data_IF_594025628801
#
_entry.id   IF_594025628801
#
_cell.length_a   1.000
_cell.length_b   1.000
_cell.length_c   1.000
_cell.angle_alpha   90.00
_cell.angle_beta   90.00
_cell.angle_gamma   90.00
#
_symmetry.space_group_name_H-M   'P 1'
#
loop_
_entity.id
_entity.type
_entity.pdbx_description
1 polymer ?
#
# COMPACT_ATOMS: atom_id res chain seq x y z
N UNK A 1 14.82 39.19 -32.03
CA UNK A 1 14.64 38.24 -30.97
C UNK A 1 15.33 36.77 -31.26
N UNK A 2 15.17 36.45 -32.55
CA UNK A 2 15.78 35.54 -32.65
C UNK A 2 17.30 34.49 -32.63
N UNK A 3 17.97 35.93 -33.20
CA UNK A 3 19.90 35.89 -32.65
C UNK A 3 20.12 36.17 -31.67
N UNK A 4 19.33 36.84 -30.57
CA UNK A 4 19.65 36.40 -29.06
C UNK A 4 19.42 34.96 -28.95
N UNK A 5 18.50 34.12 -28.44
CA UNK A 5 18.23 33.22 -28.47
C UNK A 5 19.28 32.23 -29.02
N UNK A 6 19.76 32.65 -29.87
CA UNK A 6 20.57 31.34 -30.99
C UNK A 6 21.79 31.47 -29.87
N UNK A 7 22.34 32.79 -29.32
CA UNK A 7 23.44 33.17 -28.55
C UNK A 7 23.34 32.58 -27.45
N UNK A 8 22.17 32.80 -26.77
CA UNK A 8 21.90 31.90 -25.38
C UNK A 8 21.82 30.72 -25.64
N UNK A 9 21.58 29.64 -26.07
CA UNK A 9 21.58 28.49 -26.87
C UNK A 9 23.07 27.84 -27.21
N UNK A 10 23.82 29.12 -27.67
CA UNK A 10 25.08 28.21 -27.95
C UNK A 10 25.86 28.49 -26.17
N UNK A 11 25.67 29.33 -25.90
CA UNK A 11 26.41 29.61 -24.34
C UNK A 11 25.81 28.23 -23.75
N UNK A 12 24.77 27.88 -23.62
CA UNK A 12 24.18 26.92 -22.77
C UNK A 12 24.88 25.42 -23.91
N UNK A 13 24.98 25.47 -24.47
CA UNK A 13 25.45 23.90 -25.29
C UNK A 13 26.83 23.81 -25.12
N UNK A 14 27.95 25.19 -25.00
CA UNK A 14 29.24 25.16 -24.46
C UNK A 14 29.69 24.68 -23.18
N UNK A 15 28.78 25.32 -22.47
CA UNK A 15 28.73 25.08 -20.98
C UNK A 15 28.41 23.76 -20.45
N UNK A 16 27.55 23.31 -21.21
CA UNK A 16 26.81 21.71 -20.88
C UNK A 16 28.22 21.28 -21.18
N UNK A 17 28.63 21.19 -22.40
CA UNK A 17 29.57 20.31 -23.21
C UNK A 17 30.90 20.55 -22.15
N UNK A 18 31.67 21.30 -21.85
CA UNK A 18 32.17 21.56 -20.61
C UNK A 18 32.02 20.61 -19.54
N UNK A 19 31.03 20.27 -19.11
CA UNK A 19 30.64 20.06 -17.48
C UNK A 19 30.04 21.04 -16.52
N UNK A 20 30.13 22.60 -16.94
CA UNK A 20 30.38 23.35 -15.93
C UNK A 20 29.33 23.60 -14.84
N UNK A 21 29.13 23.92 -13.62
CA UNK A 21 28.35 23.69 -12.79
C UNK A 21 27.12 24.26 -13.53
N UNK A 22 25.91 24.01 -13.68
CA UNK A 22 24.29 24.29 -13.88
C UNK A 22 23.85 25.87 -13.07
N UNK A 23 24.55 26.09 -11.48
CA UNK A 23 24.45 27.27 -11.47
C UNK A 23 25.44 28.00 -12.31
N UNK A 24 26.61 27.90 -12.70
CA UNK A 24 27.61 28.97 -12.97
C UNK A 24 26.77 29.23 -14.54
N UNK A 25 26.31 28.30 -15.07
CA UNK A 25 25.71 28.16 -16.62
C UNK A 25 24.79 29.21 -16.61
N UNK A 26 23.70 29.55 -15.80
CA UNK A 26 22.82 30.55 -15.66
C UNK A 26 22.89 31.87 -15.12
N UNK A 27 23.97 31.93 -14.19
CA UNK A 27 24.62 32.53 -14.08
C UNK A 27 25.25 33.53 -15.37
N UNK A 28 26.46 33.35 -16.23
CA UNK A 28 26.78 33.86 -17.20
C UNK A 28 25.81 34.04 -18.60
N UNK A 29 24.22 32.84 -18.16
CA UNK A 29 23.03 33.45 -19.28
C UNK A 29 22.86 34.84 -18.99
N UNK A 30 22.18 35.01 -17.71
CA UNK A 30 21.24 35.94 -17.16
C UNK A 30 22.52 37.53 -16.79
N UNK A 31 23.43 37.29 -16.49
CA UNK A 31 24.58 38.33 -17.14
C UNK A 31 24.70 38.89 -18.60
N UNK A 32 24.77 37.77 -19.69
CA UNK A 32 24.71 38.52 -20.79
C UNK A 32 23.51 38.95 -21.37
N UNK A 33 22.35 38.19 -20.87
CA UNK A 33 21.13 38.69 -21.39
C UNK A 33 21.03 39.92 -20.80
N UNK A 34 20.95 40.64 -19.54
CA UNK A 34 21.42 41.89 -18.56
C UNK A 34 22.00 42.89 -19.34
N UNK A 35 23.10 42.31 -19.55
CA UNK A 35 24.27 43.33 -20.74
C UNK A 35 23.48 43.76 -22.09
N UNK A 36 22.55 42.56 -22.42
CA UNK A 36 21.80 43.59 -23.37
C UNK A 36 20.79 43.82 -23.44
N UNK A 37 20.16 43.65 -22.76
CA UNK A 37 19.40 44.77 -22.18
C UNK A 37 19.39 46.08 -21.74
N UNK A 38 20.47 46.38 -20.88
CA UNK A 38 20.96 47.55 -20.58
C UNK A 38 22.04 48.41 -22.01
N UNK A 39 22.18 47.37 -22.92
CA UNK A 39 22.71 48.44 -24.47
C UNK A 39 21.43 48.72 -24.90
N UNK A 40 20.17 48.19 -24.88
CA UNK A 40 18.94 48.49 -25.51
C UNK A 40 18.52 49.30 -24.80
N UNK A 41 18.47 49.66 -23.73
CA UNK A 41 17.99 50.55 -22.73
C UNK A 41 18.92 52.01 -23.38
N UNK A 42 20.69 51.87 -22.97
CA UNK A 42 20.54 52.72 -22.76
C UNK A 42 21.50 53.87 -24.62
N UNK A 43 21.19 52.93 -25.74
CA UNK A 43 21.50 53.04 -27.16
C UNK A 43 20.83 53.68 -27.82
N UNK A 44 20.67 54.85 -28.52
CA UNK A 44 19.43 55.12 -29.61
C UNK A 44 19.41 53.99 -30.41
N UNK A 45 18.16 53.43 -31.23
CA UNK A 45 17.19 52.51 -31.96
C UNK A 45 18.30 52.66 -33.48
N UNK A 46 18.96 53.61 -33.57
CA UNK A 46 19.67 53.85 -35.13
C UNK A 46 21.24 53.11 -34.88
N UNK A 47 21.61 52.63 -33.52
CA UNK A 47 23.20 52.28 -33.24
C UNK A 47 23.00 51.23 -33.94
N UNK A 48 24.33 51.01 -34.53
CA UNK A 48 25.02 49.55 -35.17
C UNK A 48 24.46 48.11 -34.54
N UNK A 49 24.99 48.52 -32.93
CA UNK A 49 25.12 47.46 -31.86
C UNK A 49 23.60 47.04 -32.15
N UNK A 50 22.39 47.66 -31.82
CA UNK A 50 21.19 47.48 -31.87
C UNK A 50 20.57 46.82 -32.86
N UNK A 51 21.05 47.22 -34.09
CA UNK A 51 20.18 46.86 -35.62
C UNK A 51 21.05 45.33 -35.44
N UNK A 52 22.32 44.99 -35.34
CA UNK A 52 22.45 43.61 -35.09
C UNK A 52 22.16 42.61 -33.99
N UNK A 53 21.98 43.44 -32.79
CA UNK A 53 20.77 42.37 -31.67
C UNK A 53 19.39 41.79 -32.76
N UNK A 54 18.42 42.81 -33.10
CA UNK A 54 18.09 42.37 -33.44
C UNK A 54 16.75 42.25 -32.56
N UNK A 55 16.64 42.94 -31.99
CA UNK A 55 15.60 42.60 -30.44
C UNK A 55 15.20 43.70 -29.77
N UNK A 56 14.13 44.32 -30.13
CA UNK A 56 13.39 45.84 -29.56
C UNK A 56 13.16 45.78 -28.10
N UNK A 57 13.17 46.27 -27.33
CA UNK A 57 12.56 46.90 -25.86
C UNK A 57 11.68 45.84 -25.87
N UNK A 58 10.42 45.78 -26.70
CA UNK A 58 8.96 45.19 -26.31
C UNK A 58 9.10 43.74 -26.20
N UNK A 59 10.35 43.20 -26.96
CA UNK A 59 10.91 42.02 -27.32
C UNK A 59 11.91 41.23 -26.31
N UNK A 60 12.67 42.22 -25.54
CA UNK A 60 13.33 41.80 -24.41
C UNK A 60 12.05 41.52 -23.42
N UNK A 61 11.44 42.48 -23.42
CA UNK A 61 10.50 42.75 -22.34
C UNK A 61 9.55 41.47 -22.24
N UNK A 62 8.81 40.56 -22.95
CA UNK A 62 8.45 40.10 -23.37
C UNK A 62 9.06 38.38 -22.79
N UNK A 63 10.31 38.35 -23.19
CA UNK A 63 11.67 36.89 -22.33
C UNK A 63 11.50 37.47 -21.27
N UNK A 64 11.81 38.67 -21.08
CA UNK A 64 11.72 38.70 -19.03
C UNK A 64 10.35 38.51 -18.55
N UNK A 65 9.14 38.30 -18.85
CA UNK A 65 8.31 37.81 -18.29
C UNK A 65 8.09 36.21 -18.48
N UNK A 66 8.18 35.79 -19.85
CA UNK A 66 8.47 34.46 -19.70
C UNK A 66 9.15 33.57 -18.96
N UNK A 67 10.68 34.15 -18.80
CA UNK A 67 11.62 33.48 -17.40
C UNK A 67 11.02 33.53 -16.20
N UNK A 68 10.62 34.45 -15.72
CA UNK A 68 9.58 34.76 -14.73
C UNK A 68 8.82 33.98 -14.31
N UNK A 69 7.68 33.85 -15.18
CA UNK A 69 6.83 33.04 -15.13
C UNK A 69 7.12 31.21 -14.94
N UNK A 70 8.12 30.49 -15.84
CA UNK A 70 9.11 29.37 -15.49
C UNK A 70 9.44 29.31 -14.64
N UNK A 71 10.34 30.51 -14.29
CA UNK A 71 11.02 30.65 -12.47
C UNK A 71 9.97 30.46 -11.55
N UNK A 72 8.88 31.02 -11.71
CA UNK A 72 7.43 31.17 -10.79
C UNK A 72 6.88 29.72 -11.17
N UNK A 73 6.80 29.27 -11.80
CA UNK A 73 6.22 27.72 -11.70
C UNK A 73 7.31 26.45 -11.62
N UNK A 74 8.10 26.28 -11.72
CA UNK A 74 9.25 25.73 -10.90
C UNK A 74 9.71 25.75 -9.55
N UNK A 75 9.14 27.40 -9.33
CA UNK A 75 9.49 27.74 -7.83
C UNK A 75 8.17 26.78 -6.92
N UNK A 76 7.27 27.12 -7.32
CA UNK A 76 5.95 26.33 -6.82
C UNK A 76 5.90 25.09 -6.80
N UNK A 77 6.45 24.28 -7.71
CA UNK A 77 6.70 22.40 -8.13
C UNK A 77 7.60 22.26 -7.20
N UNK A 78 8.72 22.76 -6.64
CA UNK A 78 9.72 22.46 -5.94
C UNK A 78 9.18 23.03 -4.13
N UNK A 79 8.45 23.86 -4.11
CA UNK A 79 7.43 24.12 -2.52
C UNK A 79 6.48 22.89 -2.90
N UNK A 80 6.10 22.84 -3.43
CA UNK A 80 4.88 21.30 -3.20
C UNK A 80 5.54 20.25 -2.86
N UNK A 81 6.74 19.62 -3.77
CA UNK A 81 7.80 18.78 -3.66
C UNK A 81 8.31 18.79 -2.08
N UNK A 82 8.91 19.67 -2.24
CA UNK A 82 9.19 19.94 -0.62
C UNK A 82 8.41 19.38 0.41
N UNK A 83 7.08 20.36 0.71
CA UNK A 83 5.87 19.98 1.65
C UNK A 83 5.51 18.30 1.42
N UNK A 84 5.15 18.01 0.43
CA UNK A 84 4.98 16.38 0.18
C UNK A 84 6.49 15.30 1.25
N UNK A 85 7.59 16.00 0.71
CA UNK A 85 9.00 15.26 1.78
C UNK A 85 8.81 15.68 2.44
N UNK A 86 8.54 16.92 3.32
CA UNK A 86 8.12 17.31 4.83
C UNK A 86 7.20 16.28 5.45
N UNK A 87 5.85 16.47 4.89
CA UNK A 87 4.81 15.77 4.74
C UNK A 87 4.78 14.24 5.45
N UNK A 88 5.93 13.76 4.79
CA UNK A 88 6.49 12.23 4.66
C UNK A 88 7.05 12.23 5.76
N UNK A 89 8.08 13.09 6.12
CA UNK A 89 9.72 13.11 7.10
C UNK A 89 9.00 13.10 8.62
N UNK A 90 7.66 13.11 9.21
CA UNK A 90 7.13 13.37 9.92
C UNK A 90 6.36 11.59 10.49
N UNK A 91 6.63 10.91 9.57
CA UNK A 91 6.39 9.70 9.92
C UNK A 91 7.35 8.75 11.09
N UNK A 92 7.62 9.04 12.43
CA UNK A 92 8.29 8.48 13.30
C UNK A 92 9.26 7.33 12.90
N UNK A 93 11.00 7.63 12.69
CA UNK A 93 11.76 6.76 12.25
C UNK A 93 11.52 5.68 13.47
N UNK A 94 11.31 4.64 12.78
CA UNK A 94 12.00 3.10 13.18
C UNK A 94 13.42 3.34 12.11
N UNK A 95 14.27 2.46 12.93
CA UNK A 95 15.83 2.61 12.52
C UNK A 95 15.72 2.00 10.95
N UNK A 96 16.55 3.04 9.56
CA UNK A 96 16.59 2.81 8.77
C UNK A 96 16.82 1.20 8.34
N UNK A 97 16.46 0.85 6.55
CA UNK A 97 15.87 -0.67 6.64
C UNK A 97 17.42 -1.04 6.43
N UNK A 98 18.15 -1.89 6.51
CA UNK A 98 19.46 -2.18 6.19
C UNK A 98 19.57 -3.21 4.88
N UNK A 99 20.88 -2.69 4.14
CA UNK A 99 20.75 -3.44 2.78
C UNK A 99 20.23 -4.33 2.41
N UNK A 100 20.61 -5.89 2.97
CA UNK A 100 19.69 -6.68 2.68
C UNK A 100 18.18 -6.64 2.71
N UNK A 101 17.85 -5.98 3.88
CA UNK A 101 16.06 -5.35 3.37
C UNK A 101 15.74 -4.55 2.09
N UNK A 102 16.58 -3.78 1.78
CA UNK A 102 16.64 -2.99 0.65
C UNK A 102 16.62 -3.47 -1.03
N UNK A 103 17.44 -4.73 -0.40
CA UNK A 103 17.80 -5.33 -1.75
C UNK A 103 16.38 -6.91 -2.11
N UNK A 104 15.66 -7.04 -0.67
CA UNK A 104 14.71 -8.21 -0.68
C UNK A 104 14.00 -7.34 -1.23
N UNK A 105 13.43 -6.24 -0.83
CA UNK A 105 12.08 -5.64 -0.89
C UNK A 105 12.25 -4.53 -2.19
N UNK A 106 12.97 -4.67 -3.16
CA UNK A 106 13.37 -3.78 -4.05
C UNK A 106 12.37 -3.57 -4.83
N UNK A 107 11.40 -5.08 -5.74
CA UNK A 107 10.62 -4.68 -6.60
C UNK A 107 9.55 -3.99 -5.68
N UNK A 108 9.08 -4.02 -4.30
CA UNK A 108 8.52 -3.03 -3.72
C UNK A 108 9.02 -1.57 -4.06
N UNK A 109 9.74 -1.28 -4.17
CA UNK A 109 10.30 0.39 -3.45
C UNK A 109 10.72 0.57 -4.66
N UNK A 110 10.52 0.20 -6.07
CA UNK A 110 10.78 0.43 -7.72
C UNK A 110 9.24 0.99 -7.83
N UNK A 111 8.47 0.72 -7.04
CA UNK A 111 6.38 0.91 -7.13
C UNK A 111 6.09 2.31 -7.03
N UNK A 112 5.72 2.90 -8.01
CA UNK A 112 5.90 4.42 -7.92
C UNK A 112 4.53 4.81 -6.53
N UNK A 113 3.64 3.39 -6.02
CA UNK A 113 2.51 3.38 -5.35
C UNK A 113 2.94 3.17 -4.01
N UNK A 114 4.00 2.56 -3.72
CA UNK A 114 4.87 2.10 -2.44
C UNK A 114 6.04 2.91 -2.33
N UNK A 115 6.95 2.83 -2.86
CA UNK A 115 8.03 3.16 -2.75
C UNK A 115 8.36 3.03 -1.40
N UNK A 116 9.89 3.70 -0.88
CA UNK A 116 10.57 3.45 0.36
C UNK A 116 9.65 4.11 1.36
N UNK A 117 9.08 4.71 0.97
CA UNK A 117 7.89 4.97 2.62
C UNK A 117 6.81 4.22 2.43
N UNK A 118 6.46 3.45 1.00
CA UNK A 118 5.47 2.47 2.01
C UNK A 118 5.51 1.16 2.52
N UNK A 119 6.90 0.73 2.00
CA UNK A 119 7.89 -0.08 2.18
C UNK A 119 8.32 -0.20 3.84
N UNK A 120 8.51 1.39 4.46
CA UNK A 120 8.46 1.69 5.95
C UNK A 120 7.65 1.68 6.33
N UNK A 121 6.07 1.76 5.86
CA UNK A 121 4.72 1.83 6.52
C UNK A 121 4.82 0.36 6.64
N UNK A 122 4.72 -0.63 5.54
CA UNK A 122 4.89 -2.09 5.89
C UNK A 122 5.91 -2.85 6.93
N UNK A 123 7.04 -2.75 7.11
CA UNK A 123 7.82 -2.85 8.28
C UNK A 123 7.39 -2.67 9.74
N UNK A 124 6.71 -1.31 9.49
CA UNK A 124 6.06 -0.58 10.93
C UNK A 124 4.82 -1.45 11.44
N UNK A 125 4.11 -1.85 10.43
CA UNK A 125 2.82 -2.56 10.89
C UNK A 125 2.96 -3.58 11.05
N UNK A 126 1.73 -3.81 12.18
CA UNK A 126 1.40 -5.07 12.86
C UNK A 126 0.00 -5.77 12.13
N UNK A 127 0.04 -6.81 11.64
CA UNK A 127 -1.16 -7.63 11.29
C UNK A 127 -1.38 -8.66 11.82
N UNK A 128 -2.88 -8.97 12.54
CA UNK A 128 -3.41 -10.16 13.50
C UNK A 128 -4.05 -10.87 12.01
N UNK A 129 -3.24 -12.32 11.89
CA UNK A 129 -4.19 -13.73 11.50
C UNK A 129 -5.07 -14.43 12.03
N UNK A 130 -6.61 -14.52 11.85
CA UNK A 130 -7.22 -15.33 13.05
C UNK A 130 -7.71 -16.57 11.87
N UNK A 131 -6.71 -17.99 12.20
CA UNK A 131 -6.97 -19.04 11.60
C UNK A 131 -5.57 -19.01 10.15
N UNK A 132 -5.21 -20.19 10.98
CA UNK A 132 -3.85 -20.57 9.83
C UNK A 132 -3.96 -21.67 9.13
N UNK A 133 -5.28 -21.59 8.59
CA UNK A 133 -6.13 -22.64 7.92
C UNK A 133 -5.93 -22.13 6.20
N UNK A 134 -6.89 -22.63 5.06
CA UNK A 134 -6.29 -22.44 3.69
C UNK A 134 -6.09 -20.83 3.63
N UNK A 135 -7.02 -19.93 4.14
CA UNK A 135 -7.09 -18.98 3.75
C UNK A 135 -5.79 -17.71 4.47
N UNK A 136 -5.19 -18.42 5.96
CA UNK A 136 -4.15 -17.65 6.62
C UNK A 136 -3.28 -18.12 5.83
N UNK A 137 -2.70 -19.25 5.48
CA UNK A 137 -1.31 -19.34 4.88
C UNK A 137 -1.02 -18.68 3.94
N UNK A 138 -1.63 -18.23 2.70
CA UNK A 138 -1.33 -17.56 1.46
C UNK A 138 -1.54 -15.76 2.50
N UNK A 139 -2.03 -15.54 2.76
CA UNK A 139 -2.15 -14.37 3.49
C UNK A 139 -1.03 -14.17 4.60
N UNK A 140 -0.29 -14.75 5.37
CA UNK A 140 0.62 -14.73 5.92
C UNK A 140 1.85 -15.10 4.84
N UNK A 141 2.01 -15.70 4.01
CA UNK A 141 3.15 -16.20 3.79
C UNK A 141 3.44 -14.80 2.50
N UNK A 142 2.43 -13.76 2.13
CA UNK A 142 2.59 -12.60 1.54
C UNK A 142 2.92 -11.84 1.71
N UNK A 143 2.06 -11.49 3.24
CA UNK A 143 2.51 -10.31 3.94
C UNK A 143 3.59 -10.19 4.77
N UNK A 144 4.00 -11.78 4.99
CA UNK A 144 5.78 -11.84 5.05
C UNK A 144 6.79 -11.80 4.33
N UNK A 145 6.61 -12.20 3.08
CA UNK A 145 7.49 -11.71 1.98
C UNK A 145 7.09 -10.50 1.32
N UNK A 146 6.27 -10.14 2.04
CA UNK A 146 6.02 -7.83 1.40
C UNK A 146 7.10 -7.44 2.91
N UNK A 147 7.42 -8.06 3.64
CA UNK A 147 7.99 -7.18 4.89
C UNK A 147 7.38 -6.52 6.06
N UNK A 148 5.60 -7.29 5.79
CA UNK A 148 4.96 -6.96 7.30
C UNK A 148 5.97 -7.09 8.49
N UNK A 149 5.95 -6.06 9.25
CA UNK A 149 6.96 -6.31 10.43
C UNK A 149 6.76 -7.14 11.47
N UNK A 150 5.81 -7.06 11.67
CA UNK A 150 5.29 -7.72 12.96
C UNK A 150 3.58 -8.89 12.72
N UNK A 151 3.93 -9.86 12.38
CA UNK A 151 2.40 -10.88 12.13
C UNK A 151 2.23 -11.93 13.27
N UNK A 152 0.76 -11.28 13.70
CA UNK A 152 0.67 -12.22 14.65
C UNK A 152 -0.54 -13.33 14.43
N UNK A 153 -0.48 -14.56 14.84
CA UNK A 153 -1.08 -15.65 14.02
C UNK A 153 -1.81 -16.04 15.25
N UNK A 154 -2.90 -16.49 15.42
CA UNK A 154 -3.75 -17.30 16.38
C UNK A 154 -4.60 -18.46 15.78
N UNK A 155 -4.77 -19.55 16.05
CA UNK A 155 -4.91 -20.84 15.79
C UNK A 155 -4.63 -22.05 17.37
N UNK A 156 -5.66 -23.30 16.67
CA UNK A 156 -5.59 -23.69 17.83
C UNK A 156 -5.54 -25.42 17.49
N UNK A 157 -5.28 -25.69 16.18
CA UNK A 157 -5.08 -26.31 15.94
C UNK A 157 -3.42 -26.87 15.28
N UNK A 158 -3.56 -28.40 15.21
CA UNK A 158 -1.74 -29.04 14.71
C UNK A 158 -1.95 -29.51 13.26
N UNK A 159 -1.32 -29.16 12.67
CA UNK A 159 -0.78 -30.08 11.27
C UNK A 159 -1.53 -30.97 11.13
N UNK A 160 -2.37 -31.35 9.98
CA UNK A 160 -2.82 -32.89 9.60
C UNK A 160 -2.58 -32.71 8.42
N UNK A 161 -2.31 -34.14 7.36
CA UNK A 161 -2.05 -34.81 6.35
C UNK A 161 -3.41 -34.18 5.19
N UNK A 162 -4.35 -34.08 5.62
CA UNK A 162 -5.87 -33.54 5.14
C UNK A 162 -5.63 -31.94 4.60
N UNK A 163 -4.50 -31.47 5.66
CA UNK A 163 -4.70 -30.02 5.38
C UNK A 163 -3.75 -29.35 4.02
N UNK A 164 -2.60 -30.36 3.72
CA UNK A 164 -1.78 -30.31 3.19
C UNK A 164 -1.69 -29.95 1.65
N UNK A 165 -3.16 -30.31 0.83
CA UNK A 165 -3.73 -30.25 0.19
C UNK A 165 -3.97 -28.34 -0.56
N UNK A 166 -4.04 -27.60 0.47
CA UNK A 166 -4.22 -26.51 0.74
C UNK A 166 -3.88 -25.32 1.92
N UNK A 167 -3.19 -26.23 2.48
CA UNK A 167 -2.31 -25.10 3.63
C UNK A 167 -0.81 -25.28 3.53
N UNK A 168 -0.47 -24.64 2.53
CA UNK A 168 0.47 -24.44 1.44
C UNK A 168 1.73 -23.96 2.56
N UNK A 169 1.47 -23.07 3.30
CA UNK A 169 2.72 -23.03 4.55
C UNK A 169 3.71 -24.03 5.29
N UNK A 170 2.55 -25.21 5.23
CA UNK A 170 3.36 -26.21 5.82
C UNK A 170 4.09 -27.45 4.98
N UNK A 171 4.61 -28.22 5.93
CA UNK A 171 5.11 -29.61 5.13
C UNK A 171 4.83 -30.68 5.64
N UNK A 172 5.20 -32.45 4.77
CA UNK A 172 4.79 -33.51 5.91
C UNK A 172 5.58 -33.09 6.93
N UNK A 173 6.58 -32.89 7.02
CA UNK A 173 7.15 -32.86 8.09
C UNK A 173 6.87 -31.74 9.93
N UNK A 174 5.61 -30.83 9.22
CA UNK A 174 5.13 -30.09 10.29
C UNK A 174 4.15 -30.80 10.97
N UNK A 175 3.99 -31.92 10.55
CA UNK A 175 2.21 -32.75 10.84
C UNK A 175 2.44 -33.25 12.47
N UNK A 176 1.10 -32.78 13.25
CA UNK A 176 1.17 -32.96 14.79
C UNK A 176 2.35 -31.57 15.18
N UNK A 177 2.24 -30.77 14.75
CA UNK A 177 2.90 -29.56 15.23
C UNK A 177 2.14 -28.69 15.00
N UNK A 178 1.91 -27.84 16.14
CA UNK A 178 0.80 -26.52 16.07
C UNK A 178 0.86 -25.77 15.17
N UNK A 179 -0.36 -25.54 14.71
CA UNK A 179 -0.02 -24.74 13.34
C UNK A 179 0.32 -23.28 13.20
N UNK A 180 0.36 -22.56 14.54
CA UNK A 180 1.06 -21.51 14.95
C UNK A 180 2.43 -21.40 15.40
N UNK A 181 3.13 -22.37 15.82
CA UNK A 181 4.25 -22.58 15.29
C UNK A 181 4.89 -23.24 14.14
N UNK A 182 4.68 -24.23 13.82
CA UNK A 182 4.81 -24.36 12.22
C UNK A 182 5.04 -22.96 11.53
N UNK A 183 3.91 -22.28 11.59
CA UNK A 183 3.70 -20.85 10.67
C UNK A 183 4.77 -19.93 11.35
N UNK A 184 5.42 -20.14 12.16
CA UNK A 184 6.36 -19.43 12.94
C UNK A 184 7.96 -19.47 12.16
N UNK A 185 7.64 -21.15 12.53
CA UNK A 185 9.04 -21.67 11.77
C UNK A 185 9.34 -21.10 10.10
N UNK A 186 8.34 -21.21 9.89
CA UNK A 186 8.50 -21.25 8.29
C UNK A 186 8.29 -19.53 7.73
N UNK A 187 7.52 -19.45 8.27
CA UNK A 187 7.50 -17.70 7.86
C UNK A 187 9.22 -17.15 8.24
N UNK A 188 9.44 -17.29 9.33
CA UNK A 188 10.74 -16.65 9.29
C UNK A 188 11.88 -17.20 9.04
N UNK A 189 11.82 -18.26 8.09
CA UNK A 189 13.08 -18.80 7.11
C UNK A 189 12.54 -18.10 5.88
N UNK A 190 11.18 -18.12 5.49
CA UNK A 190 11.10 -16.92 4.32
C UNK A 190 11.56 -15.76 4.34
N UNK A 191 11.12 -15.06 5.77
CA UNK A 191 11.83 -13.75 5.68
C UNK A 191 12.18 -13.83 7.48
N UNK A 192 13.60 -13.37 7.60
CA UNK A 192 14.43 -13.17 8.74
C UNK A 192 14.16 -11.99 9.77
N UNK A 193 13.98 -10.93 8.67
CA UNK A 193 13.28 -9.64 9.13
C UNK A 193 12.15 -9.11 9.74
N UNK A 194 11.42 -9.50 9.59
CA UNK A 194 10.24 -9.87 10.38
C UNK A 194 9.92 -10.71 11.52
N UNK A 195 8.60 -10.09 12.65
CA UNK A 195 8.43 -10.43 13.56
C UNK A 195 6.75 -11.56 13.83
N UNK A 196 7.51 -12.99 13.91
CA UNK A 196 6.26 -13.32 14.10
C UNK A 196 5.97 -13.69 15.31
N UNK A 197 4.56 -13.04 16.22
CA UNK A 197 3.62 -13.85 17.12
C UNK A 197 2.65 -14.76 16.89
N UNK A 198 3.43 -16.36 17.42
CA UNK A 198 2.46 -17.22 17.32
C UNK A 198 1.37 -17.26 19.03
N UNK A 199 0.00 -17.50 18.64
CA UNK A 199 -0.65 -17.64 19.75
C UNK A 199 -1.67 -19.11 19.50
N UNK A 200 -0.95 -20.03 20.31
CA UNK A 200 -1.72 -21.16 20.02
C UNK A 200 -2.83 -21.54 20.89
N UNK A 201 -4.06 -20.75 20.60
CA UNK A 201 -4.80 -20.34 21.43
C UNK A 201 -6.27 -20.31 21.20
N UNK A 202 -7.49 -20.91 20.92
CA UNK A 202 -9.06 -20.16 20.58
C UNK A 202 -9.09 -18.75 20.69
N UNK A 203 -9.66 -18.16 19.82
CA UNK A 203 -10.00 -16.85 20.37
C UNK A 203 -11.40 -16.63 20.49
N UNK A 204 -11.54 -16.25 21.91
CA UNK A 204 -13.26 -16.23 22.55
C UNK A 204 -13.24 -15.18 22.94
N UNK A 205 -14.32 -14.68 23.34
CA UNK A 205 -15.07 -13.05 24.38
C UNK A 205 -13.75 -12.77 25.15
N UNK A 206 -13.26 -13.31 25.73
CA UNK A 206 -12.01 -12.76 27.06
C UNK A 206 -11.11 -12.19 26.70
N UNK A 207 -10.40 -12.80 25.47
CA UNK A 207 -9.15 -12.75 24.76
C UNK A 207 -9.55 -11.96 23.79
N UNK A 208 -10.25 -11.95 22.86
CA UNK A 208 -10.00 -11.19 21.28
C UNK A 208 -10.02 -9.75 21.48
N UNK A 209 -10.71 -8.76 22.13
CA UNK A 209 -10.68 -7.27 22.08
C UNK A 209 -9.46 -6.89 22.77
N UNK A 210 -8.97 -8.12 23.86
CA UNK A 210 -7.35 -7.22 24.02
C UNK A 210 -6.24 -7.35 22.99
N UNK A 211 -6.40 -8.73 22.15
CA UNK A 211 -5.30 -8.83 21.65
C UNK A 211 -6.08 -8.59 20.25
N UNK A 212 -6.81 -8.41 19.90
CA UNK A 212 -6.70 -7.06 18.18
C UNK A 212 -7.09 -5.92 18.67
N UNK A 213 -6.85 -4.91 19.98
CA UNK A 213 -6.17 -3.95 20.39
C UNK A 213 -4.69 -3.71 20.04
N UNK A 214 -4.03 -4.45 20.13
CA UNK A 214 -2.51 -4.73 19.73
C UNK A 214 -1.85 -4.46 18.19
N UNK A 215 -2.73 -4.75 17.03
CA UNK A 215 -2.40 -4.40 15.91
C UNK A 215 -3.50 -3.64 14.85
N UNK A 216 -2.49 -3.25 14.19
CA UNK A 216 -3.06 -2.07 13.09
C UNK A 216 -4.22 -2.25 11.92
N UNK A 217 -4.28 -3.77 11.65
CA UNK A 217 -5.14 -4.74 11.06
C UNK A 217 -5.66 -6.25 11.33
N UNK A 218 -6.31 -6.37 11.05
CA UNK A 218 -7.27 -7.67 11.66
C UNK A 218 -7.08 -8.25 9.86
N UNK A 219 -7.30 -10.10 9.85
CA UNK A 219 -7.31 -10.48 8.81
C UNK A 219 -8.03 -12.28 9.39
N UNK A 220 -9.32 -12.08 8.76
CA UNK A 220 -10.52 -13.17 9.46
C UNK A 220 -10.41 -14.33 8.04
N UNK A 221 -9.51 -15.17 8.26
CA UNK A 221 -9.21 -16.32 7.66
C UNK A 221 -10.00 -17.69 8.10
N UNK A 222 -10.96 -17.87 9.54
CA UNK A 222 -11.59 -18.69 9.58
C UNK A 222 -12.46 -19.34 8.73
N UNK A 223 -13.05 -20.67 9.40
CA UNK A 223 -14.43 -21.36 8.48
C UNK A 223 -15.32 -21.15 8.94
N UNK A 224 -15.54 -20.55 9.88
CA UNK A 224 -16.30 -20.62 11.33
C UNK A 224 -17.13 -19.19 11.53
N UNK A 225 -18.85 -19.37 11.78
CA UNK A 225 -19.17 -18.06 11.16
C UNK A 225 -19.19 -17.41 12.61
N UNK A 226 -19.88 -18.61 13.84
CA UNK A 226 -19.73 -18.10 15.25
C UNK A 226 -18.38 -16.69 15.33
N UNK A 227 -17.50 -17.85 14.89
CA UNK A 227 -15.34 -17.05 14.96
C UNK A 227 -15.56 -15.76 14.44
N UNK A 228 -16.27 -15.59 13.11
CA UNK A 228 -16.43 -14.19 12.56
C UNK A 228 -17.32 -13.26 12.79
N UNK A 229 -18.23 -13.80 13.28
CA UNK A 229 -19.01 -12.58 14.15
C UNK A 229 -18.61 -12.18 15.25
N UNK A 230 -17.89 -13.03 16.13
CA UNK A 230 -16.44 -12.82 17.50
C UNK A 230 -15.44 -11.57 16.72
N UNK A 231 -15.23 -11.85 15.90
CA UNK A 231 -13.90 -11.12 15.32
C UNK A 231 -14.40 -9.83 15.05
N UNK A 232 -15.61 -9.93 14.10
CA UNK A 232 -16.43 -8.55 13.90
C UNK A 232 -16.70 -7.63 15.33
N UNK A 233 -17.14 -8.45 16.27
CA UNK A 233 -17.83 -7.48 17.23
C UNK A 233 -16.57 -7.15 18.47
N UNK A 234 -15.52 -7.51 18.08
CA UNK A 234 -14.15 -7.48 19.01
C UNK A 234 -13.18 -6.44 18.10
N UNK A 235 -13.36 -6.30 16.59
CA UNK A 235 -12.55 -5.55 15.69
C UNK A 235 -13.46 -3.94 15.74
N UNK A 236 -15.26 -3.76 15.99
CA UNK A 236 -15.63 -2.61 16.59
C UNK A 236 -15.16 -2.20 17.41
N UNK A 237 -15.36 -3.07 18.34
CA UNK A 237 -14.96 -2.52 19.82
C UNK A 237 -12.95 -2.26 20.33
N UNK A 238 -12.84 -2.37 19.03
CA UNK A 238 -11.27 -2.12 19.31
C UNK A 238 -11.24 -0.93 18.08
N UNK A 239 -12.11 -0.42 17.40
CA UNK A 239 -11.82 0.19 15.99
C UNK A 239 -11.50 -0.57 14.94
N UNK A 240 -10.61 -1.52 14.67
CA UNK A 240 -9.95 -1.98 13.60
C UNK A 240 -10.34 -2.37 12.41
N UNK A 241 -9.64 -2.00 11.10
CA UNK A 241 -10.05 -2.60 10.04
C UNK A 241 -10.02 -4.11 9.92
N UNK A 242 -11.10 -4.92 9.31
CA UNK A 242 -11.13 -6.07 9.35
C UNK A 242 -10.95 -6.36 7.76
N UNK A 243 -10.42 -7.49 7.32
CA UNK A 243 -10.44 -7.76 6.15
C UNK A 243 -11.11 -9.25 6.31
N UNK A 244 -12.35 -10.13 6.12
CA UNK A 244 -12.62 -11.52 5.88
C UNK A 244 -12.87 -11.98 4.76
N UNK A 245 -12.13 -13.17 4.83
CA UNK A 245 -12.37 -13.70 3.43
C UNK A 245 -13.44 -15.17 3.97
N UNK A 246 -14.27 -15.85 2.71
CA UNK A 246 -14.51 -17.03 3.07
C UNK A 246 -14.60 -17.50 1.30
N UNK A 247 -14.68 -18.91 1.37
CA UNK A 247 -14.90 -20.21 0.83
C UNK A 247 -15.79 -20.83 0.96
N UNK A 248 -16.10 -21.55 -0.11
CA UNK A 248 -17.44 -23.04 0.36
C UNK A 248 -17.14 -23.53 -1.21
N UNK A 249 -16.42 -24.76 -1.37
CA UNK A 249 -16.63 -25.62 -2.38
C UNK A 249 -15.52 -24.93 -3.87
N UNK A 250 -16.62 -24.10 -4.79
CA UNK A 250 -15.93 -23.39 -5.39
C UNK A 250 -15.92 -21.78 -5.70
N UNK A 251 -16.50 -21.57 -4.57
CA UNK A 251 -16.76 -20.06 -4.46
C UNK A 251 -16.00 -19.34 -3.56
N UNK A 252 -15.58 -18.25 -3.54
CA UNK A 252 -14.92 -17.52 -2.72
C UNK A 252 -15.32 -15.86 -2.47
N UNK A 253 -14.87 -15.37 -1.37
CA UNK A 253 -15.46 -14.12 -1.34
C UNK A 253 -14.25 -13.40 -0.24
N UNK A 254 -14.57 -11.87 -0.52
CA UNK A 254 -13.45 -11.08 0.60
C UNK A 254 -14.14 -9.85 0.28
N UNK A 255 -14.32 -9.17 1.42
CA UNK A 255 -14.90 -7.75 1.59
C UNK A 255 -13.80 -7.13 3.14
N UNK A 256 -13.91 -5.70 3.28
CA UNK A 256 -12.63 -5.27 4.16
C UNK A 256 -13.99 -3.85 4.78
N UNK A 257 -14.02 -4.48 6.41
CA UNK A 257 -15.07 -4.10 7.15
C UNK A 257 -14.40 -3.00 8.01
N UNK A 258 -14.72 -1.45 8.10
CA UNK A 258 -14.14 -0.77 8.96
C UNK A 258 -14.92 0.61 9.77
N UNK A 259 -15.26 -0.19 10.97
CA UNK A 259 -16.27 0.53 12.20
C UNK A 259 -15.64 1.70 12.41
N UNK A 260 -14.20 1.76 11.82
CA UNK A 260 -14.05 3.49 12.36
C UNK A 260 -14.61 4.56 11.69
N UNK A 261 -14.88 4.24 10.50
CA UNK A 261 -15.21 4.84 9.38
C UNK A 261 -17.17 4.68 8.73
N UNK A 262 -17.87 4.65 9.81
CA UNK A 262 -19.09 3.67 9.51
C UNK A 262 -19.38 3.10 8.43
N UNK A 263 -18.70 2.45 7.84
CA UNK A 263 -19.07 1.45 7.12
C UNK A 263 -19.43 0.12 7.25
N UNK A 264 -20.45 -0.49 6.33
CA UNK A 264 -20.91 -1.60 7.22
C UNK A 264 -20.03 -3.04 8.11
N UNK A 265 -20.54 -3.14 9.15
CA UNK A 265 -19.98 -4.22 9.43
C UNK A 265 -20.15 -5.73 9.14
N UNK A 266 -19.27 -6.84 9.24
CA UNK A 266 -19.92 -7.86 8.82
C UNK A 266 -21.40 -8.50 9.00
N UNK A 267 -22.00 -8.46 10.33
CA UNK A 267 -23.23 -8.43 10.50
C UNK A 267 -23.94 -7.67 9.53
N UNK A 268 -23.76 -6.76 8.86
CA UNK A 268 -25.01 -5.94 8.30
C UNK A 268 -24.97 -6.64 6.96
N UNK A 269 -24.38 -7.51 6.65
CA UNK A 269 -24.36 -8.40 5.49
C UNK A 269 -24.25 -9.55 5.24
N UNK A 270 -24.18 -10.25 6.98
CA UNK A 270 -24.27 -11.84 7.25
C UNK A 270 -24.93 -11.53 8.48
N UNK A 271 -26.11 -11.25 8.74
CA UNK A 271 -26.92 -11.33 9.91
C UNK A 271 -26.51 -12.60 10.43
N UNK A 272 -26.46 -12.80 11.96
CA UNK A 272 -26.61 -13.76 12.77
C UNK A 272 -27.88 -14.69 13.00
N UNK A 273 -28.52 -15.69 12.35
CA UNK A 273 -29.36 -16.53 12.26
C UNK A 273 -29.51 -17.57 13.01
N UNK A 274 -30.38 -18.66 13.79
CA UNK A 274 -30.71 -19.76 14.68
C UNK A 274 -29.80 -20.74 14.03
N UNK A 275 -30.15 -20.51 12.40
CA UNK A 275 -29.45 -22.03 11.38
C UNK A 275 -28.09 -21.68 11.74
N UNK A 276 -27.18 -20.72 11.89
CA UNK A 276 -25.75 -20.72 11.49
C UNK A 276 -25.26 -21.55 11.74
N UNK A 277 -25.52 -22.33 13.68
CA UNK A 277 -25.04 -23.88 14.03
C UNK A 277 -24.92 -25.11 12.91
N UNK A 278 -25.93 -24.97 12.12
CA UNK A 278 -26.59 -26.38 11.03
C UNK A 278 -25.56 -25.91 9.96
N UNK A 279 -24.84 -24.91 10.00
CA UNK A 279 -24.33 -24.52 8.74
C UNK A 279 -22.75 -25.51 8.82
N UNK A 280 -22.61 -26.22 7.66
CA UNK A 280 -21.51 -27.71 7.55
C UNK A 280 -20.07 -26.40 7.83
N UNK A 281 -19.12 -27.07 7.93
CA UNK A 281 -17.56 -26.26 7.52
C UNK A 281 -17.13 -26.95 6.12
N UNK A 282 -15.99 -26.08 5.88
CA UNK A 282 -15.18 -26.63 4.62
C UNK A 282 -15.11 -28.03 4.32
N UNK A 283 -13.99 -28.22 6.25
CA UNK A 283 -13.76 -29.47 5.91
C UNK A 283 -15.40 -30.83 5.18
N UNK A 284 -15.95 -30.61 5.76
CA UNK A 284 -17.18 -31.16 5.80
C UNK A 284 -17.86 -31.52 4.10
N UNK A 285 -17.55 -30.25 3.64
CA UNK A 285 -18.24 -30.54 1.96
C UNK A 285 -17.19 -30.40 1.12
N UNK A 286 -15.85 -30.22 1.56
CA UNK A 286 -14.91 -30.14 0.56
C UNK A 286 -14.65 -28.90 -0.55
N UNK A 287 -13.83 -28.15 -0.60
CA UNK A 287 -13.26 -27.00 -1.11
C UNK A 287 -11.97 -27.35 -2.16
N UNK A 288 -12.10 -26.83 -3.30
CA UNK A 288 -10.89 -26.73 -4.30
C UNK A 288 -9.46 -26.59 -3.39
N UNK A 289 -8.42 -27.06 -3.79
CA UNK A 289 -7.40 -26.43 -3.34
C UNK A 289 -6.62 -25.21 -2.97
N UNK A 290 -6.72 -25.00 -4.46
CA UNK A 290 -6.43 -23.71 -5.00
C UNK A 290 -6.92 -22.41 -4.92
N UNK A 291 -8.00 -22.91 -4.68
CA UNK A 291 -9.41 -21.39 -4.35
C UNK A 291 -9.04 -20.38 -2.97
N UNK A 292 -8.37 -21.14 -2.17
CA UNK A 292 -7.91 -20.34 -0.87
C UNK A 292 -6.86 -19.73 -1.05
N UNK A 293 -5.85 -20.13 -1.91
CA UNK A 293 -4.84 -19.67 -2.69
C UNK A 293 -5.01 -17.97 -3.31
N UNK A 294 -5.82 -18.24 -3.88
CA UNK A 294 -7.16 -17.05 -5.02
C UNK A 294 -7.58 -15.84 -3.79
N UNK A 295 -8.05 -16.64 -3.27
CA UNK A 295 -8.44 -15.32 -2.08
C UNK A 295 -7.84 -14.48 -0.85
N UNK A 296 -6.89 -15.73 -0.25
CA UNK A 296 -5.97 -15.60 0.48
C UNK A 296 -4.73 -14.28 -0.44
N UNK A 297 -4.49 -14.90 -1.50
CA UNK A 297 -3.99 -13.50 -2.07
C UNK A 297 -4.28 -12.29 -2.02
N UNK A 298 -5.91 -12.09 -2.39
CA UNK A 298 -6.83 -10.86 -2.96
C UNK A 298 -6.69 -10.13 -1.60
N UNK A 299 -6.74 -11.03 -0.19
CA UNK A 299 -6.74 -10.47 1.64
C UNK A 299 -5.69 -10.15 1.47
N UNK A 300 -4.44 -10.70 0.70
CA UNK A 300 -3.19 -9.99 1.24
C UNK A 300 -2.66 -8.46 0.08
N UNK A 301 -2.98 -8.86 -0.50
CA UNK A 301 -3.42 -7.47 -1.75
C UNK A 301 -4.23 -5.80 -0.44
N UNK A 302 -5.43 -7.03 -0.22
CA UNK A 302 -6.13 -5.45 0.34
C UNK A 302 -5.47 -5.18 1.83
N UNK A 303 -4.38 -5.64 2.32
CA UNK A 303 -4.05 -5.54 3.55
C UNK A 303 -3.01 -5.25 3.01
N UNK A 304 -2.24 -5.09 2.37
CA UNK A 304 -1.15 -3.96 1.78
C UNK A 304 -1.47 -2.31 1.13
N UNK A 305 -2.34 -2.60 0.13
CA UNK A 305 -3.03 -1.74 0.14
C UNK A 305 -3.44 -0.63 1.32
N UNK A 306 -4.19 -1.57 2.31
CA UNK A 306 -4.76 -0.65 3.53
C UNK A 306 -3.78 0.03 4.30
N UNK A 307 -2.67 -0.86 4.62
CA UNK A 307 -1.29 -0.26 5.38
C UNK A 307 -0.60 1.01 4.84
N UNK A 308 -0.46 1.01 3.15
CA UNK A 308 -0.18 2.02 2.85
C UNK A 308 -0.95 3.65 2.19
N UNK A 309 -2.23 2.86 2.25
CA UNK A 309 -3.43 3.85 2.29
C UNK A 309 -3.38 4.30 0.38
N UNK A 310 -3.53 3.35 0.06
CA UNK A 310 -3.40 3.17 -1.48
C UNK A 310 -4.60 2.78 -2.40
N UNK A 311 -5.02 3.29 -3.19
CA UNK A 311 -5.67 2.44 -4.52
C UNK A 311 -6.92 2.84 -4.08
N UNK A 312 -8.44 1.91 -4.27
CA UNK A 312 -9.75 1.91 -3.97
C UNK A 312 -9.45 0.79 -2.90
N UNK A 313 -10.31 1.21 -2.33
CA UNK A 313 -10.45 -0.04 -0.84
C UNK A 313 -11.72 -0.84 -1.00
N UNK A 314 -11.69 -2.01 -0.62
CA UNK A 314 -12.80 -2.49 -0.29
C UNK A 314 -13.97 -2.41 0.70
N UNK A 315 -13.89 -1.37 1.59
CA UNK A 315 -15.00 -0.69 1.86
C UNK A 315 -16.11 -0.28 1.76
N UNK A 316 -17.43 -1.19 1.75
CA UNK A 316 -18.68 -0.94 1.34
C UNK A 316 -18.83 -2.08 0.19
N UNK A 317 -17.83 -2.99 -0.34
CA UNK A 317 -18.11 -3.66 -0.85
C UNK A 317 -18.08 -5.55 -0.80
N UNK A 318 -18.89 -6.22 -1.54
CA UNK A 318 -18.45 -7.42 -1.66
C UNK A 318 -17.68 -7.89 -3.19
N UNK A 319 -16.54 -8.94 -2.73
CA UNK A 319 -16.16 -9.28 -4.59
C UNK A 319 -16.63 -10.93 -4.22
N UNK A 320 -17.52 -11.52 -5.09
CA UNK A 320 -17.26 -12.63 -5.02
C UNK A 320 -16.77 -13.16 -6.30
N UNK A 321 -16.33 -14.56 -6.27
CA UNK A 321 -15.62 -15.00 -7.64
C UNK A 321 -15.95 -16.85 -7.62
N UNK A 322 -16.25 -16.92 -8.92
CA UNK A 322 -17.00 -18.29 -8.89
C UNK A 322 -15.45 -19.00 -9.65
N UNK A 323 -14.53 -19.99 -8.89
CA UNK A 323 -14.08 -20.65 -9.94
C UNK A 323 -14.19 -21.51 -10.69
N UNK A 324 -15.28 -21.90 -10.74
CA UNK A 324 -15.97 -22.98 -11.93
C UNK A 324 -15.63 -22.12 -13.34
N UNK A 325 -16.10 -21.13 -13.37
CA UNK A 325 -16.73 -20.17 -14.51
C UNK A 325 -15.70 -19.12 -14.67
N UNK A 326 -14.96 -18.78 -13.45
CA UNK A 326 -13.74 -18.14 -13.44
C UNK A 326 -14.11 -16.28 -13.83
N UNK A 327 -15.26 -16.14 -12.80
CA UNK A 327 -16.40 -14.72 -12.70
C UNK A 327 -15.95 -14.25 -11.17
N UNK A 328 -15.74 -13.00 -11.85
CA UNK A 328 -15.41 -11.63 -10.58
C UNK A 328 -16.45 -10.62 -10.21
N UNK A 329 -17.54 -11.06 -9.47
CA UNK A 329 -18.25 -9.99 -9.09
C UNK A 329 -17.69 -9.01 -8.17
N UNK A 330 -18.43 -7.79 -8.30
CA UNK A 330 -18.57 -6.18 -7.16
C UNK A 330 -19.67 -6.14 -7.23
N UNK A 331 -19.94 -6.14 -5.58
CA UNK A 331 -21.35 -6.17 -5.34
C UNK A 331 -21.11 -4.97 -4.45
N UNK A 332 -21.78 -3.91 -4.41
CA UNK A 332 -22.26 -3.10 -2.95
C UNK A 332 -22.75 -3.53 -1.92
N UNK A 333 -21.95 -2.93 -1.35
CA UNK A 333 -22.31 -3.81 0.51
C UNK A 333 -22.92 -2.23 1.47
N UNK A 334 -24.24 -1.96 1.35
CA UNK A 334 -24.54 -1.17 2.04
C UNK A 334 -24.57 -1.61 3.80
N UNK A 335 -24.55 -0.54 4.85
CA UNK A 335 -25.18 -0.25 5.76
C UNK A 335 -26.32 -0.35 6.29
N UNK A 336 -26.86 -1.80 7.08
CA UNK A 336 -27.86 -1.84 7.62
C UNK A 336 -28.57 -0.74 8.59
N UNK A 337 -29.04 -0.25 8.80
CA UNK A 337 -29.61 1.10 9.44
C UNK A 337 -30.38 0.44 10.73
N UNK A 338 -30.70 -0.77 10.66
CA UNK A 338 -31.04 -2.08 11.82
C UNK A 338 -30.14 -2.90 12.95
N UNK A 339 -29.14 -2.76 12.04
CA UNK A 339 -27.95 -3.47 12.86
C UNK A 339 -28.00 -3.04 13.91
N UNK A 340 -27.97 -4.36 14.69
CA UNK A 340 -27.60 -3.99 16.25
C UNK A 340 -26.39 -3.95 16.78
N UNK A 341 -25.15 -4.10 15.93
CA UNK A 341 -24.06 -4.36 16.45
C UNK A 341 -23.04 -3.46 16.16
N UNK A 342 -23.49 -2.40 14.59
CA UNK A 342 -23.10 -1.36 14.54
C UNK A 342 -23.45 0.36 14.84
N UNK A 343 -24.65 0.52 15.19
CA UNK A 343 -25.70 1.26 14.83
C UNK A 343 -25.58 1.81 16.97
#
# INVERSE_FOLDING_TARGET
>A
MFKLIVVLAVFYGIGVYFKVRRKVILITLALVYGFVLFLVLVLPETHFVIINIGSSFAELLLLTIIMLLIGAYSFILKKIKKKNIEKNADIKTGSEMSESEIERYARHIILKEIGGPGQQKMRDAKVLVIGAGGLGNPVSLYLAAAGVGTIGIIDHDEVSLSNLQRQILFRDEDIGISKVFASQKNLSQLNPHITIKPYNRILDEKNAQNLIKEYDLVIDGTDNLNTRHLINLACIGAEKPLISGAISQLEGQISLFDPKNNFPCYSCLFPKTDNDNMVKSCAEVGVLGSLPGVIGSLMAVEAIKEINGIGKSLRGFLILYDALNCEVRKVEAEKDPKCVICN
#
